data_IF_540023256353
#
_entry.id   IF_540023256353
#
_cell.length_a   1.000
_cell.length_b   1.000
_cell.length_c   1.000
_cell.angle_alpha   90.00
_cell.angle_beta   90.00
_cell.angle_gamma   90.00
#
_symmetry.space_group_name_H-M   'P 1'
#
loop_
_entity.id
_entity.type
_entity.pdbx_description
1 polymer ?
#
# COMPACT_ATOMS: atom_id res chain seq x y z
N UNK A 1 -16.83 -0.81 7.51
CA UNK A 1 -18.10 -0.81 7.87
C UNK A 1 -17.84 -1.62 9.31
N UNK A 2 -17.60 -0.76 10.43
CA UNK A 2 -17.48 -1.41 11.81
C UNK A 2 -19.09 -1.55 12.27
N UNK A 3 -19.72 -2.93 12.48
CA UNK A 3 -20.70 -2.87 12.95
C UNK A 3 -21.00 -3.34 14.49
N UNK A 4 -21.82 -2.77 15.49
CA UNK A 4 -21.04 -3.34 17.12
C UNK A 4 -22.40 -4.05 17.08
N UNK A 5 -22.27 -4.98 17.74
CA UNK A 5 -23.10 -6.12 18.28
C UNK A 5 -24.41 -5.63 18.56
N UNK A 6 -24.52 -4.10 18.86
CA UNK A 6 -25.86 -3.38 19.43
C UNK A 6 -26.66 -3.50 18.14
N UNK A 7 -26.16 -2.67 17.17
CA UNK A 7 -26.83 -2.37 15.42
C UNK A 7 -26.67 -4.08 15.08
N UNK A 8 -26.01 -4.87 15.52
CA UNK A 8 -26.10 -6.48 14.81
C UNK A 8 -27.02 -6.87 15.42
N UNK A 9 -27.65 -6.72 16.57
CA UNK A 9 -28.53 -7.31 17.19
C UNK A 9 -29.59 -6.69 17.11
N UNK A 10 -29.99 -5.73 16.70
CA UNK A 10 -31.03 -4.56 16.62
C UNK A 10 -31.50 -4.93 14.72
N UNK A 11 -30.65 -5.37 13.82
CA UNK A 11 -30.46 -5.86 12.61
C UNK A 11 -31.22 -7.17 12.33
N UNK A 12 -30.37 -7.91 12.79
CA UNK A 12 -31.31 -9.44 13.43
C UNK A 12 -32.64 -9.53 14.07
N UNK A 13 -32.71 -8.63 14.62
CA UNK A 13 -33.77 -8.74 15.49
C UNK A 13 -35.15 -7.82 14.67
N UNK A 14 -34.80 -7.20 13.85
CA UNK A 14 -35.76 -6.17 12.82
C UNK A 14 -36.23 -5.03 13.44
N UNK A 15 -35.40 -4.37 14.63
CA UNK A 15 -35.55 -3.09 15.25
C UNK A 15 -35.17 -2.59 14.63
N UNK A 16 -34.29 -2.49 13.66
CA UNK A 16 -33.29 -1.83 12.80
C UNK A 16 -32.85 -1.70 11.23
N UNK A 17 -32.98 -0.73 10.75
CA UNK A 17 -32.41 -1.41 8.84
C UNK A 17 -31.30 -0.59 8.63
N UNK A 18 -30.44 -0.84 7.79
CA UNK A 18 -29.54 -0.42 7.24
C UNK A 18 -29.67 0.93 6.34
N UNK A 19 -29.40 2.02 6.53
CA UNK A 19 -29.16 3.06 5.48
C UNK A 19 -29.27 2.64 4.44
N UNK A 20 -28.21 2.05 3.95
CA UNK A 20 -27.77 1.33 2.78
C UNK A 20 -28.66 -0.30 2.05
N UNK A 21 -29.11 -0.50 2.65
CA UNK A 21 -30.29 -1.34 2.29
C UNK A 21 -30.85 -0.63 0.57
N UNK A 22 -31.37 -1.27 -0.05
CA UNK A 22 -31.47 -1.66 -1.61
C UNK A 22 -32.62 -1.02 -1.28
N UNK A 23 -33.75 -0.80 -2.46
CA UNK A 23 -35.59 -1.29 -2.41
C UNK A 23 -35.62 -2.44 -2.48
N UNK A 24 -36.53 -2.99 -2.25
CA UNK A 24 -36.69 -4.68 -2.32
C UNK A 24 -35.36 -5.89 -2.06
N UNK A 25 -34.73 -5.16 -1.40
CA UNK A 25 -33.77 -6.36 -0.54
C UNK A 25 -33.60 -6.51 1.03
N UNK A 26 -33.74 -7.61 0.52
CA UNK A 26 -34.00 -8.53 2.02
C UNK A 26 -32.73 -8.94 3.21
N UNK A 27 -33.32 -9.11 4.39
CA UNK A 27 -31.78 -9.19 5.25
C UNK A 27 -30.96 -10.04 4.80
N UNK A 28 -31.44 -11.15 4.70
CA UNK A 28 -30.36 -12.81 3.85
C UNK A 28 -29.45 -11.91 2.07
N UNK A 29 -30.39 -11.36 1.49
CA UNK A 29 -29.80 -10.80 0.34
C UNK A 29 -28.65 -9.02 0.91
N UNK A 30 -28.98 -8.74 1.66
CA UNK A 30 -28.08 -7.55 2.20
C UNK A 30 -26.89 -7.97 2.90
N UNK A 31 -27.40 -9.23 3.76
CA UNK A 31 -26.07 -9.96 4.45
C UNK A 31 -24.93 -10.33 3.47
N UNK A 32 -25.44 -11.10 2.56
CA UNK A 32 -24.51 -11.88 1.68
C UNK A 32 -23.77 -10.87 0.80
N UNK A 33 -24.65 -9.67 0.36
CA UNK A 33 -24.12 -8.51 -0.20
C UNK A 33 -22.77 -7.90 0.73
N UNK A 34 -22.88 -7.84 1.99
CA UNK A 34 -22.17 -7.19 2.70
C UNK A 34 -20.93 -8.20 3.05
N UNK A 35 -20.91 -9.35 3.41
CA UNK A 35 -19.76 -10.52 3.13
C UNK A 35 -19.43 -10.41 1.87
N UNK A 36 -19.92 -10.54 0.79
CA UNK A 36 -19.04 -10.39 -0.61
C UNK A 36 -18.17 -9.17 -0.87
N UNK A 37 -18.60 -8.00 -0.47
CA UNK A 37 -17.86 -6.44 -0.47
C UNK A 37 -16.64 -6.69 0.45
N UNK A 38 -16.69 -6.90 1.59
CA UNK A 38 -15.95 -7.23 2.45
C UNK A 38 -14.74 -8.43 2.39
N UNK A 39 -14.94 -9.68 1.31
CA UNK A 39 -14.16 -10.78 1.18
C UNK A 39 -13.51 -10.43 -0.18
N UNK A 40 -13.94 -8.94 -1.31
CA UNK A 40 -13.74 -8.85 -2.19
C UNK A 40 -12.99 -7.88 -2.19
N UNK A 41 -12.70 -7.08 -0.86
CA UNK A 41 -11.12 -6.35 -0.42
C UNK A 41 -10.21 -7.05 0.20
N UNK A 42 -10.89 -8.25 1.08
CA UNK A 42 -9.43 -8.70 1.82
C UNK A 42 -8.82 -9.64 0.68
N UNK A 43 -9.71 -10.33 -0.21
CA UNK A 43 -8.95 -10.89 -1.57
C UNK A 43 -8.24 -9.55 -2.79
N UNK A 44 -8.50 -8.60 -2.50
CA UNK A 44 -7.86 -7.37 -3.46
C UNK A 44 -6.60 -7.21 -2.91
N UNK A 45 -6.48 -6.91 -1.03
CA UNK A 45 -5.52 -6.37 -0.51
C UNK A 45 -4.48 -7.61 -0.40
N UNK A 46 -4.71 -8.73 0.00
CA UNK A 46 -4.47 -10.22 -0.30
C UNK A 46 -3.55 -10.49 -1.50
N UNK A 47 -4.13 -10.45 -2.49
CA UNK A 47 -3.45 -10.08 -3.41
C UNK A 47 -2.00 -9.26 -3.87
N UNK A 48 -2.54 -7.97 -3.66
CA UNK A 48 -1.61 -6.78 -3.77
C UNK A 48 -0.53 -6.94 -2.70
N UNK A 49 -0.60 -7.96 -1.74
CA UNK A 49 0.71 -8.05 -0.76
C UNK A 49 1.49 -9.41 -1.48
N UNK A 50 0.52 -10.01 -1.83
CA UNK A 50 1.89 -11.47 -2.54
C UNK A 50 2.21 -10.93 -3.67
N UNK A 51 1.73 -9.80 -4.89
CA UNK A 51 2.75 -9.26 -6.06
C UNK A 51 3.25 -8.59 -5.03
N UNK A 52 3.22 -7.68 -4.32
CA UNK A 52 4.71 -7.00 -3.86
C UNK A 52 6.30 -7.69 -3.05
N UNK A 53 5.39 -9.05 -2.66
CA UNK A 53 6.18 -9.67 -1.73
C UNK A 53 6.83 -11.32 -3.20
N UNK A 54 6.28 -10.75 -4.07
CA UNK A 54 6.39 -11.51 -5.48
C UNK A 54 7.93 -10.71 -5.94
N UNK A 55 8.07 -9.50 -5.78
CA UNK A 55 9.51 -8.81 -6.11
C UNK A 55 9.42 -8.43 -7.14
N UNK A 56 8.58 -7.27 -7.98
CA UNK A 56 8.42 -6.65 -9.05
C UNK A 56 9.57 -6.57 -9.64
N UNK A 57 10.82 -6.08 -8.90
CA UNK A 57 12.04 -5.84 -9.41
C UNK A 57 13.23 -6.68 -8.98
N UNK A 58 12.59 -7.83 -9.04
CA UNK A 58 13.58 -9.40 -8.41
C UNK A 58 14.00 -9.21 -7.03
N UNK A 59 14.74 -9.80 -6.37
CA UNK A 59 15.28 -10.27 -5.07
C UNK A 59 16.85 -10.03 -4.88
N UNK A 60 17.10 -9.73 -3.78
CA UNK A 60 18.83 -9.59 -3.22
C UNK A 60 19.25 -10.24 -2.47
N UNK A 61 20.44 -10.29 -2.27
CA UNK A 61 21.14 -10.96 -0.99
C UNK A 61 22.57 -10.22 -0.65
N UNK A 62 22.75 -10.06 0.69
CA UNK A 62 23.59 -9.62 0.92
C UNK A 62 24.82 -9.85 2.01
N UNK A 63 25.81 -10.23 1.68
CA UNK A 63 26.91 -11.15 2.97
C UNK A 63 28.73 -9.95 3.29
N UNK A 64 28.82 -10.24 4.19
CA UNK A 64 30.06 -8.84 4.04
C UNK A 64 31.28 -9.66 3.30
N UNK A 65 31.33 -10.49 2.86
CA UNK A 65 32.17 -11.59 2.16
C UNK A 65 32.01 -10.95 0.43
N UNK A 66 30.55 -11.50 0.25
CA UNK A 66 30.24 -11.54 -1.15
C UNK A 66 29.56 -10.17 -1.47
N UNK A 67 29.26 -9.12 -0.67
CA UNK A 67 28.50 -7.82 -1.22
C UNK A 67 27.32 -8.04 -1.99
N UNK A 68 26.52 -7.16 -2.45
CA UNK A 68 25.19 -7.03 -2.60
C UNK A 68 25.19 -7.57 -4.12
N UNK A 69 24.68 -8.68 -4.40
CA UNK A 69 24.19 -9.70 -5.07
C UNK A 69 22.89 -9.76 -5.53
N UNK A 70 22.28 -9.77 -7.28
CA UNK A 70 20.16 -9.35 -7.34
C UNK A 70 20.46 -11.17 -7.84
N UNK A 71 19.03 -11.48 -7.56
CA UNK A 71 18.34 -12.69 -8.02
C UNK A 71 17.16 -12.54 -8.53
N UNK A 72 16.89 -13.48 -9.62
CA UNK A 72 15.18 -13.34 -10.04
C UNK A 72 13.80 -13.94 -9.19
N UNK A 73 14.46 -14.77 -8.15
CA UNK A 73 13.83 -15.46 -7.46
C UNK A 73 14.28 -15.34 -5.91
N UNK A 74 12.75 -15.25 -4.79
CA UNK A 74 13.22 -15.56 -3.57
C UNK A 74 13.75 -16.36 -2.90
N UNK A 75 13.74 -17.64 -4.15
CA UNK A 75 14.11 -18.88 -3.32
C UNK A 75 16.03 -19.05 -3.39
N UNK A 76 16.57 -18.41 -4.41
CA UNK A 76 17.78 -18.11 -5.06
C UNK A 76 18.64 -17.15 -3.94
N UNK A 77 18.07 -15.92 -4.08
CA UNK A 77 18.41 -14.76 -2.82
C UNK A 77 18.55 -15.58 -1.46
N UNK A 78 17.54 -16.67 -0.98
CA UNK A 78 17.84 -17.44 0.40
C UNK A 78 18.93 -18.37 0.42
N UNK A 79 19.01 -19.22 -0.78
CA UNK A 79 19.87 -20.01 -0.67
C UNK A 79 21.25 -19.77 -1.24
N UNK A 80 21.39 -18.22 -1.54
CA UNK A 80 23.32 -17.68 -1.29
C UNK A 80 23.11 -17.29 0.04
N UNK A 81 22.18 -16.61 0.67
CA UNK A 81 22.56 -16.13 1.89
C UNK A 81 22.31 -17.27 3.05
N UNK A 82 22.18 -18.41 2.84
CA UNK A 82 22.03 -19.42 3.57
C UNK A 82 23.25 -20.37 3.44
N UNK A 83 24.00 -20.02 2.29
CA UNK A 83 25.18 -20.35 1.45
C UNK A 83 26.42 -19.58 2.38
N UNK A 84 25.96 -18.27 2.01
CA UNK A 84 26.92 -17.60 3.34
C UNK A 84 27.03 -18.08 4.69
N UNK A 85 25.77 -18.25 5.32
CA UNK A 85 25.33 -18.89 7.11
C UNK A 85 26.42 -20.08 6.81
N UNK A 86 26.11 -20.68 6.17
CA UNK A 86 27.01 -22.37 6.30
C UNK A 86 28.30 -21.96 6.01
N UNK A 87 28.94 -21.21 5.43
CA UNK A 87 30.40 -20.99 5.63
C UNK A 87 31.21 -20.34 6.89
N UNK A 88 30.23 -19.35 7.19
CA UNK A 88 30.14 -18.72 8.41
C UNK A 88 30.19 -19.80 9.67
N UNK A 89 29.27 -20.41 9.73
CA UNK A 89 28.86 -21.54 10.23
C UNK A 89 29.98 -22.96 10.89
N UNK A 90 31.17 -22.93 9.62
CA UNK A 90 32.49 -23.77 9.07
C UNK A 90 33.36 -23.07 10.62
N UNK A 91 33.50 -21.87 10.51
CA UNK A 91 34.26 -21.40 11.20
C UNK A 91 34.26 -20.65 12.59
N UNK A 92 33.03 -20.76 13.05
CA UNK A 92 32.47 -20.60 14.65
C UNK A 92 32.73 -21.23 15.72
N UNK A 93 34.40 -22.02 15.20
CA UNK A 93 34.46 -22.83 16.21
C UNK A 93 34.88 -21.93 17.68
N UNK A 94 35.30 -20.69 17.90
CA UNK A 94 35.26 -19.97 19.23
C UNK A 94 33.78 -18.80 19.01
N UNK A 95 32.84 -19.53 18.45
CA UNK A 95 31.82 -18.62 18.26
C UNK A 95 31.74 -17.98 17.23
N UNK A 96 30.22 -17.01 16.66
CA UNK A 96 30.09 -16.75 15.89
C UNK A 96 30.75 -15.40 15.38
N UNK A 97 31.32 -15.24 14.33
CA UNK A 97 31.36 -13.38 13.83
C UNK A 97 30.04 -12.74 13.56
N UNK A 98 30.52 -11.22 14.26
CA UNK A 98 29.90 -10.23 14.71
C UNK A 98 29.15 -10.17 12.96
N UNK A 99 30.16 -10.52 11.79
CA UNK A 99 29.36 -9.68 10.40
C UNK A 99 28.52 -11.04 10.06
N UNK A 100 28.35 -12.04 10.59
CA UNK A 100 26.86 -13.11 10.65
C UNK A 100 25.40 -11.78 10.57
N UNK A 101 25.52 -11.12 10.95
CA UNK A 101 24.44 -10.28 11.45
C UNK A 101 24.25 -9.33 10.37
N UNK A 102 25.04 -9.53 9.23
CA UNK A 102 25.02 -8.72 8.20
C UNK A 102 24.00 -9.40 7.27
N UNK A 103 24.53 -10.52 7.39
CA UNK A 103 23.77 -11.37 5.82
C UNK A 103 22.54 -11.42 5.83
N UNK A 104 21.70 -11.14 4.85
CA UNK A 104 20.59 -10.73 4.51
C UNK A 104 20.14 -10.99 3.62
N UNK A 105 18.88 -11.33 3.03
CA UNK A 105 18.00 -11.78 1.50
C UNK A 105 16.51 -10.93 1.73
N UNK A 106 16.30 -9.85 0.70
CA UNK A 106 15.41 -9.38 0.40
C UNK A 106 14.30 -9.00 -0.91
N UNK A 107 13.51 -7.90 -0.65
CA UNK A 107 12.75 -8.01 -2.17
C UNK A 107 12.90 -6.76 -2.59
N UNK A 108 13.82 -6.33 -3.96
CA UNK A 108 13.41 -4.60 -4.77
C UNK A 108 12.31 -4.54 -4.86
N UNK A 109 11.91 -3.15 -3.92
CA UNK A 109 10.90 -2.83 -4.26
C UNK A 109 10.77 -1.46 -5.60
N UNK A 110 12.02 -1.17 -5.83
CA UNK A 110 11.73 -0.10 -6.90
C UNK A 110 13.77 0.18 -7.26
N UNK A 111 13.04 0.55 -8.31
CA UNK A 111 15.24 0.60 -9.44
C UNK A 111 14.80 2.20 -9.60
N UNK A 112 16.29 2.90 -9.68
CA UNK A 112 16.27 4.33 -10.15
C UNK A 112 16.44 3.50 -11.52
N UNK A 113 15.66 4.43 -12.22
CA UNK A 113 15.46 4.36 -13.84
C UNK A 113 15.90 6.04 -14.10
N UNK A 114 16.91 5.82 -15.64
CA UNK A 114 17.09 7.03 -16.36
C UNK A 114 15.72 7.83 -16.98
N UNK A 115 15.87 9.01 -16.61
CA UNK A 115 14.36 9.85 -16.75
C UNK A 115 15.15 11.00 -17.89
N UNK A 116 14.67 11.49 -18.76
CA UNK A 116 14.55 12.72 -19.02
C UNK A 116 16.00 12.89 -20.25
N UNK A 117 16.29 12.24 -20.89
CA UNK A 117 17.35 11.88 -21.81
C UNK A 117 17.54 12.99 -22.59
N UNK A 118 18.57 14.00 -22.97
CA UNK A 118 18.51 14.88 -23.86
C UNK A 118 19.84 15.64 -23.91
N UNK A 119 20.06 16.20 -24.94
CA UNK A 119 21.01 17.43 -25.13
C UNK A 119 21.51 18.43 -23.87
N UNK A 120 22.70 18.42 -23.59
CA UNK A 120 23.17 19.98 -22.65
C UNK A 120 22.78 21.08 -23.51
N UNK A 121 21.92 21.51 -22.61
CA UNK A 121 21.83 23.51 -22.81
C UNK A 121 22.73 24.18 -22.07
N UNK A 122 22.85 25.35 -22.22
CA UNK A 122 23.34 26.43 -21.79
C UNK A 122 22.73 26.75 -20.45
N UNK A 123 23.14 26.42 -19.43
CA UNK A 123 22.91 26.80 -17.95
C UNK A 123 22.84 25.34 -17.04
N UNK A 124 23.05 24.21 -17.62
CA UNK A 124 23.03 23.23 -17.60
C UNK A 124 24.90 22.79 -16.72
N UNK A 125 24.85 22.08 -15.55
CA UNK A 125 26.00 21.97 -14.57
C UNK A 125 26.75 20.53 -14.94
N UNK A 126 27.25 20.93 -15.94
CA UNK A 126 27.65 20.12 -16.97
C UNK A 126 29.00 20.08 -17.50
N UNK A 127 29.99 18.85 -17.39
CA UNK A 127 31.61 19.58 -17.33
C UNK A 127 31.57 19.52 -18.87
N UNK A 128 32.79 19.89 -19.25
CA UNK A 128 33.33 20.09 -20.72
C UNK A 128 33.34 18.83 -21.12
N UNK A 129 32.72 18.04 -22.49
CA UNK A 129 32.70 17.46 -23.18
C UNK A 129 31.55 16.28 -22.99
N UNK A 130 30.78 16.71 -22.29
CA UNK A 130 29.66 16.14 -21.89
C UNK A 130 28.21 16.40 -22.56
N UNK A 131 27.77 15.32 -23.56
CA UNK A 131 26.97 16.21 -24.58
C UNK A 131 25.84 15.76 -24.47
N UNK A 132 25.22 15.08 -23.60
CA UNK A 132 23.73 14.39 -23.18
C UNK A 132 23.97 14.39 -21.22
N UNK A 133 22.17 15.00 -21.35
CA UNK A 133 21.95 15.35 -19.84
C UNK A 133 20.62 14.56 -19.77
N UNK A 134 20.75 13.82 -18.61
CA UNK A 134 19.96 13.08 -17.60
C UNK A 134 19.46 12.55 -16.32
N UNK A 135 18.44 12.37 -15.76
CA UNK A 135 18.30 12.41 -14.68
C UNK A 135 17.74 11.04 -13.73
N UNK A 136 18.05 10.53 -13.11
CA UNK A 136 17.79 9.44 -12.29
C UNK A 136 16.65 9.62 -11.36
N UNK A 137 15.81 8.68 -11.26
CA UNK A 137 14.52 8.89 -10.23
C UNK A 137 14.02 7.30 -10.34
N UNK A 138 13.57 7.23 -9.05
CA UNK A 138 12.83 5.39 -8.29
C UNK A 138 11.45 5.52 -9.34
N UNK A 139 11.61 4.48 -10.18
CA UNK A 139 10.15 4.85 -11.14
C UNK A 139 10.81 3.38 -11.60
N UNK A 140 9.61 2.43 -11.38
CA UNK A 140 7.25 3.18 -11.34
C UNK A 140 7.16 3.48 -9.95
N UNK A 141 6.66 4.06 -9.94
CA UNK A 141 6.07 4.20 -8.31
C UNK A 141 4.98 3.29 -8.00
N UNK A 142 5.42 2.55 -6.73
CA UNK A 142 4.73 1.49 -5.75
C UNK A 142 3.64 1.85 -6.24
N UNK A 143 2.52 1.71 -7.22
CA UNK A 143 1.15 1.56 -6.54
C UNK A 143 0.77 0.64 -5.34
N UNK A 144 -0.62 1.03 -4.81
CA UNK A 144 -0.78 0.00 -3.83
C UNK A 144 -2.21 -0.10 -3.52
N UNK A 145 -3.44 0.26 -4.92
CA UNK A 145 -4.77 0.52 -5.06
C UNK A 145 -5.82 0.27 -4.02
N UNK A 146 -5.29 -1.39 -3.70
CA UNK A 146 -6.14 -1.71 -2.81
C UNK A 146 -5.98 -1.17 -1.48
N UNK A 147 -4.60 -1.25 -0.72
CA UNK A 147 -4.59 -0.04 0.56
C UNK A 147 -5.03 1.12 0.50
N UNK A 148 -4.57 1.77 -0.55
CA UNK A 148 -5.58 3.18 -1.07
C UNK A 148 -7.24 3.11 -0.93
N UNK A 149 -7.20 2.37 -1.10
CA UNK A 149 -9.07 2.22 -1.86
C UNK A 149 -9.38 1.78 -0.12
N UNK A 150 -8.58 1.21 0.80
CA UNK A 150 -9.07 1.66 2.05
C UNK A 150 -9.01 1.82 3.12
N UNK A 151 -7.78 2.56 2.96
CA UNK A 151 -7.11 4.09 3.56
C UNK A 151 -8.56 4.91 3.50
N UNK A 152 -9.10 5.44 2.14
CA UNK A 152 -9.75 6.44 1.56
C UNK A 152 -11.47 6.06 1.61
N UNK A 153 -11.78 4.49 2.27
CA UNK A 153 -12.79 4.56 3.06
C UNK A 153 -12.88 4.44 4.67
N UNK A 154 -11.65 4.39 5.04
CA UNK A 154 -11.35 5.07 6.66
C UNK A 154 -11.41 6.77 6.71
N UNK A 155 -10.98 7.06 6.00
CA UNK A 155 -11.05 8.58 6.02
C UNK A 155 -12.31 8.95 5.29
N UNK A 156 -13.08 8.51 5.32
CA UNK A 156 -14.60 7.90 4.44
C UNK A 156 -15.38 8.62 5.95
N UNK A 157 -15.03 7.42 6.64
CA UNK A 157 -15.98 7.00 7.72
C UNK A 157 -15.49 7.79 9.01
N UNK A 158 -14.13 8.49 8.65
CA UNK A 158 -13.81 9.84 9.78
C UNK A 158 -14.56 10.74 9.20
N UNK A 159 -14.75 11.12 8.64
CA UNK A 159 -15.37 12.60 7.92
C UNK A 159 -17.10 12.76 8.12
N UNK A 160 -17.60 11.05 8.27
CA UNK A 160 -18.83 10.86 8.57
C UNK A 160 -18.61 10.83 10.25
N UNK A 161 -18.01 10.43 10.87
CA UNK A 161 -18.11 10.32 12.58
C UNK A 161 -18.28 11.84 12.59
N UNK A 162 -16.90 12.55 12.15
CA UNK A 162 -16.83 14.00 12.65
C UNK A 162 -18.67 14.69 12.64
N UNK A 163 -18.86 14.35 10.61
CA UNK A 163 -20.42 15.31 10.48
C UNK A 163 -21.59 14.67 11.77
N UNK A 164 -22.00 13.16 12.34
CA UNK A 164 -22.66 12.96 13.05
C UNK A 164 -22.39 13.55 14.74
N UNK A 165 -20.90 13.58 15.04
CA UNK A 165 -20.44 14.25 16.61
C UNK A 165 -20.91 15.79 16.30
N UNK A 166 -21.14 16.58 15.53
CA UNK A 166 -21.32 17.94 15.77
C UNK A 166 -22.38 18.46 15.60
N UNK A 167 -22.97 19.14 16.57
CA UNK A 167 -24.45 19.37 16.96
C UNK A 167 -24.53 20.74 16.53
N UNK A 168 -25.37 21.43 15.47
CA UNK A 168 -25.10 22.35 14.68
C UNK A 168 -26.07 23.31 15.10
N UNK A 169 -26.64 24.32 15.98
CA UNK A 169 -27.95 24.87 15.87
C UNK A 169 -28.30 25.83 14.61
N UNK A 170 -29.45 25.50 14.20
CA UNK A 170 -30.54 25.56 13.24
C UNK A 170 -30.01 25.79 11.59
N UNK A 171 -28.69 25.57 11.11
CA UNK A 171 -28.65 25.86 10.00
C UNK A 171 -27.41 24.43 9.33
N UNK A 172 -27.20 24.08 9.97
CA UNK A 172 -26.10 22.57 10.10
C UNK A 172 -26.25 21.74 8.60
N UNK A 173 -26.91 21.99 7.72
CA UNK A 173 -26.84 21.35 6.49
C UNK A 173 -25.68 21.50 5.35
N UNK A 174 -25.04 22.96 5.28
CA UNK A 174 -23.66 22.76 4.45
C UNK A 174 -22.73 21.84 4.92
N UNK A 175 -22.40 21.84 6.26
CA UNK A 175 -21.25 20.64 7.15
C UNK A 175 -21.68 19.55 6.76
N UNK A 176 -23.98 18.74 6.69
CA UNK A 176 -23.83 17.81 6.12
C UNK A 176 -23.37 17.28 5.02
N UNK A 177 -23.89 18.53 4.25
CA UNK A 177 -23.79 18.44 2.65
C UNK A 177 -22.11 18.12 2.31
N UNK A 178 -21.43 19.00 2.97
CA UNK A 178 -19.46 19.05 2.68
C UNK A 178 -19.26 17.67 2.76
N UNK A 179 -19.36 16.83 4.17
CA UNK A 179 -18.79 15.86 5.07
C UNK A 179 -19.27 14.55 3.88
N UNK A 180 -20.47 14.60 3.63
CA UNK A 180 -21.30 13.64 2.51
C UNK A 180 -20.37 13.47 1.11
N UNK A 181 -20.18 14.60 0.67
CA UNK A 181 -19.28 14.79 -0.63
C UNK A 181 -18.08 14.42 -0.58
N UNK A 182 -17.57 15.05 0.72
CA UNK A 182 -15.72 14.45 1.01
C UNK A 182 -16.08 13.17 1.12
N UNK A 183 -16.87 12.42 2.13
CA UNK A 183 -16.48 10.83 1.90
C UNK A 183 -17.00 10.15 0.50
N UNK A 184 -18.17 10.44 -0.47
CA UNK A 184 -18.22 9.98 -1.66
C UNK A 184 -16.75 10.33 -2.35
N UNK A 185 -16.16 11.06 -2.46
CA UNK A 185 -15.04 11.49 -3.22
C UNK A 185 -13.95 10.90 -2.56
N UNK A 186 -13.80 10.33 -1.27
CA UNK A 186 -12.94 9.86 -0.64
C UNK A 186 -13.14 7.76 -1.35
N UNK A 187 -14.59 7.82 -1.38
CA UNK A 187 -14.63 6.62 -2.08
C UNK A 187 -14.56 6.09 -3.30
N UNK A 188 -15.03 6.87 -3.79
CA UNK A 188 -14.75 7.18 -5.52
C UNK A 188 -13.04 6.99 -5.86
N UNK A 189 -12.35 7.62 -5.07
CA UNK A 189 -10.89 7.78 -5.57
C UNK A 189 -10.70 9.14 -6.21
N UNK A 190 -12.17 9.79 -6.35
CA UNK A 190 -12.46 11.24 -7.17
C UNK A 190 -11.81 12.56 -6.66
N UNK A 191 -11.22 12.38 -5.39
CA UNK A 191 -10.67 13.99 -4.43
C UNK A 191 -8.97 13.68 -4.87
N UNK A 192 -9.17 14.79 -4.72
CA UNK A 192 -7.75 15.64 -5.41
C UNK A 192 -6.60 14.90 -4.42
N UNK A 193 -5.97 14.55 -4.95
CA UNK A 193 -4.64 13.85 -3.79
C UNK A 193 -3.55 14.64 -3.90
N UNK A 194 -2.98 15.41 -3.54
CA UNK A 194 -1.70 16.26 -3.49
C UNK A 194 -0.67 15.64 -3.86
N UNK A 195 -0.64 14.06 -3.60
CA UNK A 195 -0.03 13.23 -4.35
C UNK A 195 0.10 12.90 -6.02
N UNK A 196 -0.67 13.97 -6.38
CA UNK A 196 -0.31 13.99 -8.71
C UNK A 196 0.47 14.72 -8.94
N UNK A 197 1.17 15.14 -7.75
CA UNK A 197 2.53 16.73 -8.30
C UNK A 197 3.89 15.76 -7.74
N UNK A 198 4.29 14.75 -8.13
CA UNK A 198 5.40 14.02 -8.27
C UNK A 198 6.31 13.10 -9.33
#
# INVERSE_FOLDING_TARGET
>A
MKITECEMRGLLTGKCLPGDMRLNEDLPAYLVRKFDELQQKLDAMAAENAALKDGPHGFFAYDSGCGYEEFQTAKEAQDFAETSLSEYRGEACDGWSDEVGSVVWGVIMQRATMTGLRPVEEGDNCAEGITEWCDYALLPNIETPATDAYLNSVRAEGAIAVRNALVLADDGSDIYAIATDTAEQLRSGTHDTADKAG
#
